data_IF_398980868890
#
_entry.id   IF_398980868890
#
_cell.length_a   1.000
_cell.length_b   1.000
_cell.length_c   1.000
_cell.angle_alpha   90.00
_cell.angle_beta   90.00
_cell.angle_gamma   90.00
#
_symmetry.space_group_name_H-M   'P 1'
#
loop_
_entity.id
_entity.type
_entity.pdbx_description
1 polymer ?
#
# COMPACT_ATOMS: atom_id res chain seq x y z
N UNK A 1 22.47 -66.51 -42.16
CA UNK A 1 21.46 -66.37 -43.19
C UNK A 1 19.91 -67.39 -42.52
N UNK A 2 18.96 -66.70 -41.96
CA UNK A 2 18.00 -67.26 -41.49
C UNK A 2 17.11 -66.71 -42.73
N UNK A 3 16.38 -68.34 -42.84
CA UNK A 3 15.13 -67.96 -43.98
C UNK A 3 14.13 -68.45 -43.19
N UNK A 4 13.23 -67.79 -43.01
CA UNK A 4 11.91 -67.67 -42.51
C UNK A 4 11.07 -67.73 -43.92
N UNK A 5 9.70 -68.52 -43.56
CA UNK A 5 9.06 -68.70 -44.65
C UNK A 5 7.99 -67.83 -44.76
N UNK A 6 7.51 -67.10 -45.59
CA UNK A 6 6.63 -66.11 -45.67
C UNK A 6 5.08 -65.91 -45.20
N UNK A 7 5.06 -67.58 -44.98
CA UNK A 7 4.04 -67.79 -44.69
C UNK A 7 3.53 -68.14 -42.99
N UNK A 8 4.86 -67.88 -42.38
CA UNK A 8 4.47 -68.03 -40.98
C UNK A 8 4.91 -66.42 -40.04
N UNK A 9 4.31 -65.23 -40.78
CA UNK A 9 4.47 -64.00 -40.41
C UNK A 9 2.87 -64.03 -40.42
N UNK A 10 2.44 -63.54 -39.13
CA UNK A 10 1.00 -63.14 -38.81
C UNK A 10 0.18 -61.77 -39.78
N UNK A 11 -0.48 -61.71 -40.42
CA UNK A 11 -0.51 -60.70 -41.14
C UNK A 11 -2.24 -60.17 -39.91
N UNK A 12 -1.74 -59.23 -39.67
CA UNK A 12 -2.83 -58.57 -39.05
C UNK A 12 -2.36 -57.42 -37.40
N UNK A 13 -3.73 -56.83 -37.68
CA UNK A 13 -2.81 -55.71 -36.25
C UNK A 13 -2.11 -56.15 -35.35
N UNK A 14 -1.32 -56.37 -34.66
CA UNK A 14 -0.57 -56.49 -33.38
C UNK A 14 -1.46 -55.78 -32.38
N UNK A 15 -1.99 -56.99 -31.68
CA UNK A 15 -2.32 -56.30 -30.15
C UNK A 15 -1.69 -55.76 -29.14
N UNK A 16 -0.66 -55.00 -28.72
CA UNK A 16 -0.55 -54.49 -27.63
C UNK A 16 -0.25 -55.76 -26.84
N UNK A 17 0.90 -56.29 -26.49
CA UNK A 17 0.61 -57.02 -25.22
C UNK A 17 0.71 -56.00 -24.27
N UNK A 18 -0.13 -57.01 -23.25
CA UNK A 18 -0.07 -56.06 -22.06
C UNK A 18 0.93 -56.29 -21.03
N UNK A 19 1.30 -54.64 -20.84
CA UNK A 19 2.86 -54.66 -19.88
C UNK A 19 2.06 -55.80 -18.60
N UNK A 20 2.72 -56.23 -18.13
CA UNK A 20 3.09 -56.91 -16.76
C UNK A 20 2.18 -56.36 -15.70
N UNK A 21 1.19 -56.76 -14.95
CA UNK A 21 0.87 -55.42 -13.84
C UNK A 21 2.09 -55.58 -12.71
N UNK A 22 2.17 -54.54 -12.63
CA UNK A 22 3.12 -54.36 -11.69
C UNK A 22 2.35 -54.60 -10.42
N UNK A 23 2.55 -55.21 -9.61
CA UNK A 23 2.11 -55.55 -8.06
C UNK A 23 2.66 -53.99 -7.22
N UNK A 24 1.99 -53.29 -7.29
CA UNK A 24 2.32 -52.28 -5.87
C UNK A 24 2.78 -52.73 -4.71
N UNK A 25 3.99 -52.94 -4.56
CA UNK A 25 4.45 -53.29 -3.34
C UNK A 25 4.53 -51.78 -2.28
N UNK A 26 3.64 -52.52 -1.08
CA UNK A 26 3.24 -51.14 -0.20
C UNK A 26 4.07 -50.09 0.21
N UNK A 27 5.53 -50.07 -0.24
CA UNK A 27 6.90 -48.93 0.36
C UNK A 27 7.17 -48.40 -0.85
N UNK A 28 6.70 -48.16 -1.91
CA UNK A 28 7.30 -47.63 -2.97
C UNK A 28 6.79 -45.95 -2.94
N UNK A 29 6.35 -45.54 -1.98
CA UNK A 29 6.22 -43.94 -1.79
C UNK A 29 7.76 -43.10 -1.62
N UNK A 30 7.92 -42.80 -2.64
CA UNK A 30 9.10 -41.52 -2.99
C UNK A 30 8.69 -41.15 -1.63
N UNK A 31 10.26 -40.60 -0.95
CA UNK A 31 10.24 -39.96 0.34
C UNK A 31 9.83 -38.89 -0.22
N UNK A 32 8.52 -38.00 0.58
CA UNK A 32 8.31 -36.75 0.77
C UNK A 32 8.20 -36.07 1.75
N UNK A 33 8.54 -34.28 1.78
CA UNK A 33 8.26 -33.66 2.73
C UNK A 33 6.69 -33.95 3.41
N UNK A 34 6.87 -33.87 4.50
CA UNK A 34 5.43 -33.09 5.77
C UNK A 34 4.82 -32.14 4.51
N UNK A 35 3.29 -32.41 4.44
CA UNK A 35 2.66 -31.63 3.55
C UNK A 35 2.66 -29.88 3.80
N UNK A 36 3.21 -29.82 4.84
CA UNK A 36 3.17 -27.94 5.28
C UNK A 36 4.41 -27.46 5.07
N UNK A 37 5.50 -28.26 5.02
CA UNK A 37 6.94 -28.07 4.23
C UNK A 37 6.82 -28.03 2.89
N UNK A 38 6.14 -28.79 2.49
CA UNK A 38 6.11 -28.85 0.98
C UNK A 38 5.32 -27.92 0.37
N UNK A 39 4.04 -27.19 0.76
CA UNK A 39 3.58 -26.19 0.90
C UNK A 39 4.21 -24.79 0.89
N UNK A 40 4.77 -24.63 1.96
CA UNK A 40 5.81 -23.46 2.41
C UNK A 40 6.80 -23.71 0.95
N UNK A 41 7.91 -24.54 0.50
CA UNK A 41 9.05 -24.85 0.13
C UNK A 41 8.07 -24.31 -1.41
N UNK A 42 6.81 -24.64 -1.55
CA UNK A 42 6.25 -24.84 -3.14
C UNK A 42 5.73 -22.83 -2.79
N UNK A 43 5.87 -22.59 -1.61
CA UNK A 43 5.68 -20.84 -1.60
C UNK A 43 6.78 -19.93 -2.28
N UNK A 44 7.56 -20.63 -1.71
CA UNK A 44 8.95 -20.14 -1.52
C UNK A 44 9.81 -20.20 -3.23
N UNK A 45 9.34 -21.31 -3.76
CA UNK A 45 9.64 -21.30 -4.90
C UNK A 45 8.85 -20.22 -6.28
N UNK A 46 7.09 -20.35 -5.90
CA UNK A 46 6.08 -19.02 -6.70
C UNK A 46 6.82 -18.15 -6.40
N UNK A 47 7.02 -17.44 -4.98
CA UNK A 47 7.18 -16.29 -4.18
C UNK A 47 8.79 -16.30 -4.45
N UNK A 48 9.80 -16.48 -5.06
CA UNK A 48 10.94 -16.08 -5.17
C UNK A 48 11.66 -14.83 -4.67
N UNK A 49 11.05 -14.41 -4.70
CA UNK A 49 11.11 -12.06 -4.42
C UNK A 49 11.42 -12.41 -2.60
N UNK A 50 10.41 -13.05 -2.09
CA UNK A 50 10.07 -13.09 -0.79
C UNK A 50 10.27 -13.69 0.71
N UNK A 51 10.30 -13.28 1.52
CA UNK A 51 10.53 -14.37 2.27
C UNK A 51 9.23 -14.82 3.21
N UNK A 52 9.14 -15.71 2.74
CA UNK A 52 7.31 -16.47 2.75
C UNK A 52 7.64 -16.86 5.01
N UNK A 53 6.24 -16.17 5.27
CA UNK A 53 6.07 -16.63 6.50
C UNK A 53 4.73 -17.43 6.21
N UNK A 54 4.54 -18.60 7.15
CA UNK A 54 3.75 -19.88 7.11
C UNK A 54 2.90 -20.49 8.47
N UNK A 55 1.89 -19.54 8.31
CA UNK A 55 1.38 -20.08 9.60
C UNK A 55 0.79 -21.62 10.03
N UNK A 56 1.11 -21.40 11.33
CA UNK A 56 1.03 -23.13 11.80
C UNK A 56 0.44 -23.06 13.72
N UNK A 57 -1.19 -22.76 13.69
CA UNK A 57 -1.60 -22.49 14.36
C UNK A 57 -1.48 -21.38 15.06
N UNK A 58 -0.75 -21.11 16.34
CA UNK A 58 -0.55 -19.96 17.02
C UNK A 58 1.10 -19.54 16.81
N UNK A 59 1.90 -19.77 15.61
CA UNK A 59 3.04 -19.33 15.61
C UNK A 59 2.99 -19.32 13.26
N UNK A 60 4.43 -18.38 13.37
CA UNK A 60 4.66 -17.99 11.94
C UNK A 60 5.88 -18.68 11.66
N UNK A 61 6.01 -19.59 10.54
CA UNK A 61 7.15 -20.20 10.65
C UNK A 61 8.19 -19.94 9.30
N UNK A 62 9.44 -19.99 9.53
CA UNK A 62 10.31 -20.17 7.95
C UNK A 62 10.63 -21.35 8.00
N UNK A 63 11.22 -22.32 6.97
CA UNK A 63 11.76 -23.30 6.75
C UNK A 63 12.96 -23.21 5.78
N UNK A 64 14.37 -24.12 6.09
CA UNK A 64 15.11 -24.20 4.82
C UNK A 64 16.38 -23.59 5.24
N UNK A 65 16.53 -22.74 3.92
CA UNK A 65 17.34 -21.21 3.72
C UNK A 65 17.32 -20.12 4.04
N UNK A 66 15.65 -20.21 4.13
CA UNK A 66 15.09 -18.57 4.38
C UNK A 66 15.28 -18.86 5.75
N UNK A 67 15.01 -19.85 6.80
CA UNK A 67 15.34 -20.25 8.33
C UNK A 67 16.93 -19.92 8.74
N UNK A 68 16.78 -20.39 7.94
CA UNK A 68 19.19 -20.15 8.11
C UNK A 68 19.23 -18.72 8.12
N UNK A 69 18.99 -17.87 7.01
CA UNK A 69 19.42 -16.98 6.48
C UNK A 69 18.74 -15.96 7.82
N UNK A 70 17.30 -15.99 7.38
CA UNK A 70 16.62 -14.45 8.37
C UNK A 70 16.10 -14.78 9.86
N UNK A 71 16.68 -16.59 10.64
CA UNK A 71 16.40 -16.42 11.94
C UNK A 71 17.38 -15.72 12.29
N UNK A 72 18.51 -15.86 12.36
CA UNK A 72 19.49 -15.33 12.91
C UNK A 72 19.49 -13.90 12.94
N UNK A 73 18.94 -13.43 11.50
CA UNK A 73 18.89 -11.33 11.65
C UNK A 73 17.74 -11.23 12.56
N UNK A 74 16.63 -12.06 12.61
CA UNK A 74 15.44 -11.89 13.49
C UNK A 74 15.99 -12.26 15.15
N UNK A 75 16.88 -12.49 15.43
CA UNK A 75 17.17 -13.22 16.80
C UNK A 75 15.95 -14.42 16.84
N UNK A 76 15.82 -15.04 16.23
CA UNK A 76 15.53 -16.22 16.51
C UNK A 76 15.97 -17.11 16.81
N UNK A 77 16.02 -18.70 17.23
CA UNK A 77 16.41 -19.70 17.42
C UNK A 77 16.30 -20.71 16.30
N UNK A 78 17.19 -21.20 15.62
CA UNK A 78 17.03 -21.95 13.86
C UNK A 78 17.13 -23.40 14.77
N UNK A 79 15.97 -24.09 14.72
CA UNK A 79 15.99 -25.63 15.07
C UNK A 79 15.89 -26.55 14.02
N UNK A 80 16.25 -27.71 14.13
CA UNK A 80 16.17 -28.58 12.93
C UNK A 80 14.95 -29.44 13.41
N UNK A 81 14.07 -29.75 12.25
CA UNK A 81 13.20 -30.32 12.18
C UNK A 81 13.28 -31.83 11.52
N UNK A 82 13.36 -32.95 11.96
CA UNK A 82 13.68 -34.53 11.48
C UNK A 82 12.72 -34.65 10.23
N UNK A 83 12.65 -34.69 8.83
CA UNK A 83 11.51 -35.34 7.75
C UNK A 83 11.92 -36.71 7.29
N UNK A 84 11.50 -37.45 6.65
CA UNK A 84 11.80 -38.66 6.09
C UNK A 84 13.09 -38.68 5.34
N UNK A 85 13.26 -37.14 4.54
CA UNK A 85 13.84 -36.43 3.40
C UNK A 85 15.20 -35.72 3.79
N UNK A 86 15.26 -35.93 5.50
CA UNK A 86 16.65 -35.45 6.18
C UNK A 86 15.88 -34.53 7.10
N UNK A 87 16.78 -33.80 8.10
CA UNK A 87 16.58 -32.66 8.95
C UNK A 87 16.56 -31.03 7.91
N UNK A 88 15.15 -30.44 8.23
CA UNK A 88 15.22 -29.41 8.03
C UNK A 88 15.25 -28.33 8.83
N UNK A 89 15.78 -27.21 8.47
CA UNK A 89 16.36 -25.72 9.25
C UNK A 89 14.83 -25.49 9.63
N UNK A 90 14.31 -25.16 10.70
CA UNK A 90 13.13 -24.12 10.87
C UNK A 90 13.27 -23.06 11.96
N UNK A 91 12.21 -21.98 12.38
CA UNK A 91 12.70 -20.49 12.59
C UNK A 91 11.56 -20.09 12.61
N UNK A 92 10.79 -19.66 13.67
CA UNK A 92 9.02 -18.92 14.16
C UNK A 92 9.08 -18.40 15.36
N UNK A 93 8.04 -17.68 15.60
CA UNK A 93 7.66 -16.83 16.39
C UNK A 93 6.33 -16.55 16.80
N UNK A 94 5.53 -16.29 17.60
CA UNK A 94 4.48 -16.37 17.85
C UNK A 94 3.23 -15.18 17.28
N UNK A 95 2.67 -15.70 16.58
CA UNK A 95 1.67 -14.52 15.68
C UNK A 95 1.54 -13.57 16.32
N UNK A 96 0.95 -13.13 17.38
CA UNK A 96 1.14 -11.67 18.02
C UNK A 96 1.91 -10.49 17.94
N UNK A 97 3.16 -11.62 17.39
CA UNK A 97 4.74 -10.73 17.04
C UNK A 97 4.57 -10.31 15.59
N UNK A 98 3.93 -11.06 14.83
CA UNK A 98 3.76 -10.52 13.53
C UNK A 98 3.89 -9.38 12.56
N UNK A 99 4.00 -7.93 13.56
CA UNK A 99 4.38 -6.97 13.55
C UNK A 99 5.55 -6.20 13.78
N UNK A 100 5.94 -6.76 14.35
CA UNK A 100 7.29 -6.92 15.06
C UNK A 100 8.58 -7.06 14.31
N UNK A 101 8.28 -8.25 13.60
CA UNK A 101 8.62 -9.17 12.34
C UNK A 101 8.99 -9.05 11.26
N UNK A 102 7.51 -7.92 10.67
CA UNK A 102 7.17 -7.50 9.56
C UNK A 102 8.07 -6.49 9.69
N UNK A 103 8.01 -5.68 10.70
CA UNK A 103 8.78 -4.59 10.57
C UNK A 103 10.57 -4.62 10.54
N UNK A 104 10.93 -5.81 10.96
CA UNK A 104 12.80 -5.67 11.00
C UNK A 104 12.83 -6.23 9.98
N UNK A 105 11.91 -7.41 8.98
CA UNK A 105 11.61 -7.83 7.80
C UNK A 105 11.77 -6.90 6.69
N UNK A 106 10.75 -5.77 6.66
CA UNK A 106 10.32 -4.99 5.51
C UNK A 106 11.15 -3.23 5.72
N UNK A 107 10.82 -3.09 6.92
CA UNK A 107 11.95 -2.00 6.98
C UNK A 107 13.31 -2.07 7.31
N UNK A 108 13.72 -2.94 8.25
CA UNK A 108 15.24 -3.02 8.38
C UNK A 108 16.17 -3.77 7.42
N UNK A 109 15.70 -5.01 6.76
CA UNK A 109 16.51 -5.86 6.07
C UNK A 109 15.76 -4.84 4.29
N UNK A 110 14.65 -4.54 3.82
CA UNK A 110 13.96 -4.32 2.95
C UNK A 110 13.83 -5.31 2.41
N UNK A 111 12.65 -6.34 2.98
CA UNK A 111 12.70 -7.88 1.98
C UNK A 111 10.93 -7.89 1.91
N UNK A 112 10.65 -7.78 0.94
CA UNK A 112 9.05 -8.73 0.51
C UNK A 112 9.10 -9.41 1.42
N UNK A 113 7.58 -9.85 1.95
CA UNK A 113 7.27 -11.08 3.02
C UNK A 113 6.10 -11.32 2.50
N UNK A 114 6.07 -12.34 1.78
CA UNK A 114 4.60 -13.15 1.84
C UNK A 114 4.12 -13.80 2.93
N UNK A 115 2.76 -13.29 3.18
CA UNK A 115 2.15 -13.90 4.23
C UNK A 115 0.76 -15.49 4.01
N UNK A 116 1.52 -16.48 4.45
CA UNK A 116 0.82 -17.77 4.19
C UNK A 116 0.01 -17.50 5.07
N UNK A 117 -1.98 -17.56 5.15
CA UNK A 117 -2.81 -18.07 6.59
C UNK A 117 -3.35 -19.88 6.63
N UNK A 118 -3.92 -20.08 7.78
CA UNK A 118 -4.02 -20.84 7.59
C UNK A 118 -5.97 -20.99 7.31
N UNK A 119 -6.70 -21.74 5.94
CA UNK A 119 -7.46 -21.58 5.51
C UNK A 119 -8.12 -23.08 5.69
N UNK A 120 -9.04 -22.90 6.52
CA UNK A 120 -10.27 -23.98 6.63
C UNK A 120 -10.26 -24.79 5.51
N UNK A 121 -9.87 -26.29 4.77
CA UNK A 121 -10.62 -27.17 3.86
C UNK A 121 -12.13 -26.92 4.06
N UNK A 122 -12.68 -27.40 2.70
CA UNK A 122 -14.10 -27.62 2.50
C UNK A 122 -14.41 -28.84 2.52
N UNK A 123 -15.25 -29.81 2.72
CA UNK A 123 -15.38 -31.61 2.82
C UNK A 123 -14.90 -32.19 1.37
N UNK A 124 -14.82 -31.30 0.18
CA UNK A 124 -14.24 -31.67 -1.09
C UNK A 124 -12.64 -31.38 -1.06
N UNK A 125 -12.43 -29.84 -0.55
CA UNK A 125 -10.68 -30.21 -0.46
C UNK A 125 -10.30 -31.11 0.39
N UNK A 126 -10.46 -31.56 1.87
CA UNK A 126 -10.20 -32.66 2.66
C UNK A 126 -9.61 -33.64 1.62
N UNK A 127 -10.71 -34.18 0.89
CA UNK A 127 -10.63 -35.35 0.12
C UNK A 127 -9.45 -35.07 -0.83
N UNK A 128 -8.67 -33.84 -1.51
CA UNK A 128 -7.77 -33.83 -2.24
C UNK A 128 -6.56 -33.18 -1.77
N UNK A 129 -6.84 -32.37 -0.22
CA UNK A 129 -5.64 -32.39 0.94
C UNK A 129 -5.06 -33.25 2.07
N UNK A 130 -5.86 -34.44 1.35
CA UNK A 130 -5.19 -35.48 2.29
C UNK A 130 -5.54 -35.63 3.47
N UNK A 131 -6.91 -35.26 3.81
CA UNK A 131 -7.63 -35.49 4.98
C UNK A 131 -7.51 -34.39 6.21
N UNK A 132 -6.66 -33.12 5.73
CA UNK A 132 -5.93 -31.87 6.77
C UNK A 132 -6.92 -30.89 6.57
N UNK A 133 -7.46 -30.52 8.11
CA UNK A 133 -8.58 -29.87 7.97
C UNK A 133 -8.16 -28.26 8.09
N UNK A 134 -6.94 -27.65 7.30
CA UNK A 134 -6.32 -26.52 7.18
C UNK A 134 -5.29 -26.54 5.65
N UNK A 135 -5.72 -25.82 4.89
CA UNK A 135 -4.77 -25.52 3.40
C UNK A 135 -3.81 -24.14 4.36
N UNK A 136 -3.07 -24.46 3.22
CA UNK A 136 -1.92 -22.82 3.50
C UNK A 136 -2.07 -21.57 1.87
N UNK A 137 -2.41 -21.20 2.73
CA UNK A 137 -2.49 -20.26 1.20
C UNK A 137 -1.70 -18.36 1.47
N UNK A 138 -1.13 -18.37 0.75
CA UNK A 138 -0.42 -16.33 0.75
C UNK A 138 -1.90 -15.62 0.49
N UNK A 139 -2.25 -15.07 1.77
CA UNK A 139 -3.34 -14.13 1.76
C UNK A 139 -2.75 -12.77 1.23
N UNK A 140 -1.14 -12.07 1.22
CA UNK A 140 -0.81 -10.94 0.60
C UNK A 140 0.65 -11.31 1.03
N UNK A 141 1.20 -10.12 0.49
CA UNK A 141 2.49 -9.96 0.10
C UNK A 141 2.63 -8.40 0.70
N UNK A 142 3.47 -7.98 1.94
CA UNK A 142 3.90 -7.24 2.18
C UNK A 142 5.16 -6.70 1.96
N UNK A 143 5.63 -5.04 1.56
CA UNK A 143 6.37 -4.20 1.01
C UNK A 143 6.31 -3.14 1.71
N UNK A 144 7.65 -2.27 1.53
CA UNK A 144 7.91 -1.32 2.19
C UNK A 144 6.49 0.06 1.54
N UNK A 145 5.86 -0.32 0.33
CA UNK A 145 4.80 0.68 0.47
C UNK A 145 3.63 0.34 0.42
N UNK A 146 3.37 -1.04 0.61
CA UNK A 146 2.16 -1.71 0.70
C UNK A 146 1.59 -1.93 2.17
N UNK A 147 2.23 -1.08 3.21
CA UNK A 147 1.45 -1.01 4.02
C UNK A 147 -0.02 -0.40 4.40
N UNK A 148 -0.57 -1.15 5.08
CA UNK A 148 -2.16 -0.68 5.34
C UNK A 148 -2.16 -0.94 6.80
N UNK A 149 -2.43 -1.53 7.69
CA UNK A 149 -3.04 -1.56 9.02
C UNK A 149 -1.56 -2.16 10.08
N UNK A 150 -0.68 -1.89 9.78
CA UNK A 150 0.81 -2.22 10.59
C UNK A 150 0.80 -1.07 11.47
N UNK A 151 1.09 -1.84 12.62
CA UNK A 151 1.04 -0.79 14.04
C UNK A 151 2.04 -0.37 13.88
N UNK A 152 3.74 -0.43 13.37
CA UNK A 152 4.75 0.25 13.34
C UNK A 152 4.73 1.35 11.87
N UNK A 153 3.78 1.21 11.53
CA UNK A 153 3.92 2.76 10.20
C UNK A 153 3.47 3.89 11.20
N UNK A 154 4.20 5.01 11.00
CA UNK A 154 4.10 6.14 11.46
C UNK A 154 2.38 7.05 11.55
N UNK A 155 1.88 7.17 12.41
CA UNK A 155 0.27 7.48 11.99
C UNK A 155 0.49 9.19 11.13
N UNK A 156 1.36 9.90 11.84
CA UNK A 156 1.51 11.21 11.00
C UNK A 156 2.42 11.53 9.65
N UNK A 157 2.64 10.58 9.09
CA UNK A 157 3.56 10.26 7.84
C UNK A 157 2.25 9.47 6.60
N UNK A 158 2.80 9.86 5.81
CA UNK A 158 2.10 9.37 4.75
C UNK A 158 3.33 7.97 4.36
N UNK A 159 2.70 6.54 3.89
CA UNK A 159 3.05 5.66 3.28
C UNK A 159 3.16 5.28 1.72
N UNK A 160 3.81 6.49 1.16
CA UNK A 160 3.45 6.46 -0.53
C UNK A 160 4.42 5.06 -1.10
N UNK A 161 3.50 4.45 -1.86
CA UNK A 161 3.91 4.03 -3.22
C UNK A 161 3.99 4.60 -4.40
N UNK A 162 4.95 4.63 -4.78
CA UNK A 162 5.10 5.92 -6.27
C UNK A 162 5.38 4.45 -7.71
N UNK A 163 4.73 4.68 -8.60
CA UNK A 163 5.19 4.09 -9.70
C UNK A 163 5.68 5.48 -11.10
N UNK A 164 6.83 4.87 -11.56
CA UNK A 164 7.31 6.09 -13.22
C UNK A 164 7.16 5.21 -14.28
N UNK A 165 6.76 5.81 -15.46
CA UNK A 165 6.40 5.71 -16.54
C UNK A 165 7.28 6.85 -17.43
N UNK A 166 8.31 6.50 -17.91
CA UNK A 166 8.83 7.25 -19.24
C UNK A 166 9.18 6.09 -20.02
N UNK A 167 8.94 6.68 -21.72
CA UNK A 167 9.04 6.01 -22.53
C UNK A 167 10.96 6.67 -22.96
N UNK A 168 11.76 5.73 -22.78
CA UNK A 168 13.62 5.64 -22.15
C UNK A 168 13.78 4.42 -22.96
N UNK A 169 14.76 4.92 -23.34
CA UNK A 169 15.46 3.57 -24.21
C UNK A 169 16.49 3.35 -22.50
N UNK A 170 16.00 1.51 -22.18
CA UNK A 170 17.00 1.29 -21.42
C UNK A 170 18.38 0.89 -21.63
N UNK A 171 18.80 1.07 -22.64
CA UNK A 171 20.28 0.49 -23.35
C UNK A 171 21.01 1.91 -22.74
N UNK A 172 20.59 2.93 -23.27
CA UNK A 172 21.12 4.65 -22.90
C UNK A 172 20.42 5.33 -22.61
N UNK A 173 20.13 5.32 -21.12
CA UNK A 173 19.49 6.39 -20.56
C UNK A 173 19.90 7.72 -20.34
N UNK A 174 21.50 7.42 -20.33
CA UNK A 174 22.12 9.34 -19.99
C UNK A 174 22.09 10.03 -21.29
N UNK A 175 21.93 9.43 -22.54
CA UNK A 175 21.46 10.19 -23.67
C UNK A 175 20.00 10.29 -23.84
N UNK A 176 19.70 10.20 -22.70
CA UNK A 176 18.04 10.36 -22.66
C UNK A 176 17.65 12.06 -22.33
N UNK A 177 16.80 12.42 -23.40
CA UNK A 177 16.38 13.96 -23.26
C UNK A 177 16.02 14.02 -21.92
N UNK A 178 16.22 15.34 -21.76
CA UNK A 178 15.98 16.15 -20.26
C UNK A 178 14.76 16.57 -20.05
N UNK A 179 14.52 16.92 -21.34
CA UNK A 179 12.96 17.46 -21.12
C UNK A 179 12.03 16.38 -21.56
N UNK A 180 12.23 14.87 -21.66
CA UNK A 180 11.92 13.56 -21.68
C UNK A 180 10.22 13.62 -20.98
N UNK A 181 9.19 13.24 -21.32
CA UNK A 181 8.09 13.53 -20.39
C UNK A 181 7.89 11.81 -19.88
N UNK A 182 7.50 12.48 -18.39
CA UNK A 182 7.87 11.48 -17.81
C UNK A 182 5.97 11.45 -16.57
N UNK A 183 5.77 10.32 -16.57
CA UNK A 183 4.35 10.24 -16.06
C UNK A 183 4.77 9.86 -14.52
N UNK A 184 4.06 9.97 -13.68
CA UNK A 184 4.12 9.86 -11.87
C UNK A 184 2.77 9.64 -11.19
N UNK A 185 2.61 8.48 -10.85
CA UNK A 185 1.56 7.54 -9.86
C UNK A 185 1.95 7.59 -8.65
N UNK A 186 1.01 7.62 -7.34
CA UNK A 186 1.15 6.83 -6.53
C UNK A 186 0.22 7.29 -5.45
N UNK A 187 0.42 6.33 -4.45
CA UNK A 187 -0.76 5.84 -3.66
C UNK A 187 -0.33 5.76 -2.37
N UNK A 188 -1.27 6.11 -1.28
CA UNK A 188 -1.23 5.25 -0.04
C UNK A 188 -2.55 4.68 0.66
N UNK A 189 -1.79 3.50 0.66
CA UNK A 189 -2.76 2.34 0.59
C UNK A 189 -3.66 2.30 2.40
N UNK A 190 -2.62 2.94 3.32
CA UNK A 190 -3.26 3.17 4.62
C UNK A 190 -4.04 3.96 4.29
N UNK A 191 -4.41 5.39 3.59
CA UNK A 191 -5.49 6.22 3.63
C UNK A 191 -6.42 6.14 2.30
N UNK A 192 -6.24 5.29 1.37
CA UNK A 192 -6.57 5.81 0.14
C UNK A 192 -6.46 6.72 -0.62
N UNK A 193 -4.75 7.31 -0.29
CA UNK A 193 -4.65 8.36 -1.67
C UNK A 193 -4.25 8.29 -2.83
N UNK A 194 -4.64 8.72 -3.95
CA UNK A 194 -4.71 8.56 -5.28
C UNK A 194 -4.24 9.77 -5.72
N UNK A 195 -3.00 10.10 -6.17
CA UNK A 195 -1.89 11.11 -6.75
C UNK A 195 -1.25 10.86 -8.40
N UNK A 196 -1.58 11.91 -9.42
CA UNK A 196 -0.95 11.46 -10.83
C UNK A 196 -0.28 12.64 -10.84
N UNK A 197 0.59 13.05 -11.40
CA UNK A 197 1.14 14.05 -11.98
C UNK A 197 2.13 13.63 -13.24
N UNK A 198 2.57 14.71 -14.15
CA UNK A 198 3.31 14.59 -15.64
C UNK A 198 4.83 15.56 -14.93
N UNK A 199 5.85 15.42 -15.47
CA UNK A 199 6.99 16.08 -15.01
C UNK A 199 7.89 15.91 -16.13
N UNK A 200 9.02 16.33 -16.22
CA UNK A 200 10.31 16.12 -17.30
C UNK A 200 11.45 14.94 -16.64
N UNK A 201 11.87 14.68 -16.77
CA UNK A 201 12.87 13.73 -17.11
C UNK A 201 14.16 14.72 -15.89
N UNK A 202 14.51 16.12 -16.02
CA UNK A 202 15.07 17.15 -14.99
C UNK A 202 14.49 17.04 -14.04
N UNK A 203 13.42 17.25 -13.84
CA UNK A 203 12.85 17.29 -12.61
C UNK A 203 12.20 16.29 -11.27
N UNK A 204 12.39 15.56 -11.97
CA UNK A 204 12.12 14.00 -11.66
C UNK A 204 12.56 13.41 -10.55
N UNK A 205 13.96 13.80 -10.07
CA UNK A 205 14.50 13.70 -8.82
C UNK A 205 13.95 14.26 -7.76
N UNK A 206 13.77 15.56 -8.17
CA UNK A 206 12.91 16.81 -7.33
C UNK A 206 11.28 16.55 -6.84
N UNK A 207 11.31 15.71 -7.78
CA UNK A 207 9.43 15.43 -7.32
C UNK A 207 9.42 13.95 -6.74
N UNK A 208 10.37 12.93 -6.74
CA UNK A 208 10.46 12.16 -6.06
C UNK A 208 10.76 12.42 -5.02
N UNK A 209 11.74 13.15 -4.42
CA UNK A 209 11.91 14.00 -3.32
C UNK A 209 11.02 14.36 -2.42
N UNK A 210 10.28 15.18 -3.26
CA UNK A 210 8.94 15.81 -2.49
C UNK A 210 7.89 15.27 -2.19
N UNK A 211 7.47 13.88 -3.20
CA UNK A 211 6.87 12.66 -2.60
C UNK A 211 7.27 11.85 -1.69
N UNK A 212 8.24 11.77 -1.12
CA UNK A 212 8.97 11.21 -0.37
C UNK A 212 8.32 9.46 -0.13
N UNK A 213 8.33 8.77 -1.50
CA UNK A 213 7.70 7.43 -1.75
C UNK A 213 8.72 6.66 -0.56
N UNK A 214 8.08 5.28 0.03
CA UNK A 214 8.81 4.45 0.89
C UNK A 214 9.46 3.56 -0.51
N UNK A 215 8.36 3.12 -1.30
CA UNK A 215 8.79 2.29 -2.70
C UNK A 215 8.89 2.72 -3.82
N UNK A 216 9.07 2.49 -4.66
CA UNK A 216 8.95 2.98 -5.65
C UNK A 216 9.10 1.72 -7.20
N UNK A 217 7.94 1.43 -7.56
CA UNK A 217 7.84 0.66 -8.85
C UNK A 217 8.20 0.99 -10.32
N UNK A 218 8.74 0.55 -10.69
CA UNK A 218 9.92 0.45 -12.03
C UNK A 218 9.00 -1.14 -12.67
N UNK A 219 9.10 -0.57 -14.17
CA UNK A 219 9.09 -1.47 -15.40
C UNK A 219 9.84 -2.60 -15.21
N UNK A 220 10.11 -4.10 -15.24
CA UNK A 220 11.29 -4.91 -15.68
C UNK A 220 12.03 -4.64 -16.69
N UNK A 221 11.90 -3.85 -17.55
CA UNK A 221 13.18 -3.67 -18.32
C UNK A 221 13.58 -2.60 -17.84
N UNK A 222 13.69 -1.82 -16.83
CA UNK A 222 14.41 -1.22 -16.09
C UNK A 222 15.74 -1.66 -15.13
N UNK A 223 15.21 -2.96 -15.25
CA UNK A 223 16.01 -3.99 -14.40
C UNK A 223 17.33 -4.23 -15.08
N UNK A 224 18.00 -3.61 -15.77
CA UNK A 224 18.75 -4.37 -17.08
C UNK A 224 19.98 -2.68 -16.96
N UNK A 225 19.05 -1.79 -16.52
CA UNK A 225 20.14 -0.52 -16.23
C UNK A 225 20.93 -0.33 -14.80
N UNK A 226 22.58 0.00 -15.04
CA UNK A 226 23.20 0.04 -13.63
C UNK A 226 22.09 1.23 -12.99
N UNK A 227 22.37 0.40 -11.87
CA UNK A 227 21.63 0.93 -10.53
C UNK A 227 22.31 1.91 -9.76
N UNK A 228 23.50 2.63 -10.18
CA UNK A 228 24.13 3.95 -9.93
C UNK A 228 23.57 4.59 -10.63
N UNK A 229 23.27 4.44 -11.87
CA UNK A 229 22.93 5.37 -12.76
C UNK A 229 21.31 5.10 -12.22
N UNK A 230 20.66 4.69 -12.36
CA UNK A 230 19.30 4.72 -11.42
C UNK A 230 18.78 5.30 -10.42
N UNK A 231 19.97 5.12 -9.15
CA UNK A 231 19.87 5.73 -8.05
C UNK A 231 19.58 7.23 -8.46
N UNK A 232 20.80 7.79 -9.26
CA UNK A 232 21.34 9.04 -9.71
C UNK A 232 19.65 10.03 -10.69
N UNK A 233 18.99 9.26 -11.00
CA UNK A 233 17.79 9.53 -11.82
C UNK A 233 17.22 10.07 -10.54
N UNK A 234 16.39 8.62 -9.77
CA UNK A 234 15.64 8.52 -8.73
C UNK A 234 16.09 9.71 -7.62
N UNK A 235 17.23 9.97 -7.49
CA UNK A 235 18.00 10.72 -6.49
C UNK A 235 18.54 9.63 -5.39
N UNK A 236 19.57 9.68 -4.39
CA UNK A 236 19.87 9.44 -2.99
C UNK A 236 19.04 9.60 -1.99
N UNK A 237 17.91 8.74 -2.11
CA UNK A 237 16.86 9.01 -1.19
C UNK A 237 16.96 7.09 -0.23
N UNK A 238 17.41 6.69 -0.65
CA UNK A 238 17.40 5.25 0.06
C UNK A 238 16.06 4.74 -0.37
N UNK A 239 15.77 4.85 -1.38
CA UNK A 239 14.10 4.33 -1.84
C UNK A 239 14.34 2.94 -2.02
N UNK A 240 13.30 1.89 -1.72
CA UNK A 240 12.86 0.56 -2.61
C UNK A 240 12.67 0.71 -3.44
N UNK A 241 13.38 -0.08 -3.89
CA UNK A 241 12.85 0.06 -5.82
C UNK A 241 12.45 -1.52 -6.32
N UNK A 242 11.63 -1.73 -6.86
CA UNK A 242 11.06 -3.13 -7.22
C UNK A 242 10.41 -2.83 -8.81
N UNK A 243 11.02 -3.68 -9.13
CA UNK A 243 10.75 -4.19 -10.66
C UNK A 243 9.30 -5.00 -10.94
N UNK A 244 8.42 -4.34 -11.91
CA UNK A 244 7.28 -5.32 -11.70
C UNK A 244 7.19 -5.16 -13.16
N UNK A 245 6.74 -6.76 -13.73
CA UNK A 245 6.48 -7.28 -15.05
C UNK A 245 4.91 -6.75 -15.44
N UNK A 246 4.42 -5.64 -16.43
CA UNK A 246 3.17 -5.21 -16.44
C UNK A 246 2.10 -6.52 -16.75
N UNK A 247 1.07 -6.71 -16.77
CA UNK A 247 0.13 -7.20 -17.82
C UNK A 247 -0.36 -5.90 -18.66
N UNK A 248 0.12 -6.96 -19.95
CA UNK A 248 0.02 -6.24 -21.10
C UNK A 248 -1.71 -5.55 -21.56
N UNK A 249 -2.66 -6.51 -20.43
CA UNK A 249 -3.88 -6.00 -20.94
C UNK A 249 -3.96 -4.60 -19.94
N UNK A 250 -3.73 -4.73 -19.08
CA UNK A 250 -4.00 -3.48 -18.08
C UNK A 250 -3.13 -2.21 -18.23
N UNK A 251 -3.41 -1.66 -19.05
CA UNK A 251 -3.08 -0.61 -19.84
C UNK A 251 -4.22 0.74 -19.56
N UNK A 252 -5.19 0.46 -19.79
CA UNK A 252 -6.42 1.52 -19.99
C UNK A 252 -6.86 1.81 -18.36
N UNK A 253 -6.95 3.11 -17.99
CA UNK A 253 -7.76 3.85 -17.47
C UNK A 253 -8.86 2.79 -16.87
N UNK A 254 -9.90 1.97 -17.27
CA UNK A 254 -11.03 1.54 -17.44
C UNK A 254 -10.68 0.28 -16.37
N UNK A 255 -9.41 -0.10 -16.29
CA UNK A 255 -9.19 -1.29 -15.25
C UNK A 255 -9.00 -0.51 -13.79
N UNK A 256 -8.87 0.52 -13.93
CA UNK A 256 -8.61 0.94 -12.38
C UNK A 256 -9.93 0.75 -11.55
N UNK A 257 -11.17 1.02 -12.41
CA UNK A 257 -12.63 1.11 -11.97
C UNK A 257 -12.69 -0.30 -10.37
N UNK A 258 -11.76 -0.80 -10.54
CA UNK A 258 -11.80 -2.17 -9.65
C UNK A 258 -11.45 -1.82 -8.43
N UNK A 259 -10.65 -0.92 -8.11
CA UNK A 259 -9.76 -0.52 -6.84
C UNK A 259 -10.04 0.61 -6.43
N UNK A 260 -10.92 1.48 -7.19
CA UNK A 260 -11.46 2.75 -7.03
C UNK A 260 -13.03 2.97 -6.18
N UNK A 261 -13.18 3.88 -5.40
CA UNK A 261 -14.40 3.91 -4.24
C UNK A 261 -15.64 4.46 -6.04
N UNK A 262 -15.09 4.92 -7.01
CA UNK A 262 -16.08 5.52 -7.88
C UNK A 262 -14.83 5.23 -8.96
N UNK A 263 -15.82 5.11 -10.18
CA UNK A 263 -15.19 5.01 -11.37
C UNK A 263 -14.37 6.27 -11.80
N UNK A 264 -13.49 6.95 -12.41
CA UNK A 264 -12.98 7.93 -13.26
C UNK A 264 -13.96 8.55 -13.93
N UNK A 265 -14.41 9.98 -13.80
CA UNK A 265 -15.46 10.51 -14.75
C UNK A 265 -14.42 10.79 -16.31
N UNK A 266 -15.72 10.79 -17.34
CA UNK A 266 -14.52 10.88 -18.86
C UNK A 266 -13.66 12.28 -18.83
N UNK A 267 -14.29 12.84 -18.18
CA UNK A 267 -13.72 14.75 -18.49
C UNK A 267 -12.71 14.18 -17.46
N UNK A 268 -12.14 13.70 -16.40
CA UNK A 268 -10.96 13.67 -15.28
C UNK A 268 -9.95 12.52 -16.63
N UNK A 269 -10.49 11.90 -17.09
CA UNK A 269 -9.59 10.57 -17.92
C UNK A 269 -9.28 11.34 -18.68
N UNK A 270 -9.49 11.96 -19.61
CA UNK A 270 -8.95 13.32 -20.81
C UNK A 270 -8.00 14.13 -20.53
N UNK A 271 -8.03 14.44 -18.83
CA UNK A 271 -7.02 15.22 -18.39
C UNK A 271 -5.74 15.09 -18.01
N UNK A 272 -5.54 13.38 -17.99
CA UNK A 272 -4.54 12.54 -17.57
C UNK A 272 -3.78 12.61 -18.95
N UNK A 273 -2.39 12.31 -19.01
CA UNK A 273 -1.20 12.22 -20.44
C UNK A 273 -1.17 10.54 -20.25
N UNK A 274 -0.46 10.04 -21.26
CA UNK A 274 -0.40 8.86 -21.50
C UNK A 274 0.73 8.21 -20.68
N UNK A 275 1.55 8.67 -20.17
CA UNK A 275 2.43 8.43 -19.11
C UNK A 275 1.93 8.48 -17.70
N UNK A 276 0.90 9.53 -17.57
CA UNK A 276 0.41 9.08 -16.16
C UNK A 276 -0.42 7.68 -16.23
N UNK A 277 -1.48 7.54 -17.55
CA UNK A 277 -1.97 6.85 -17.09
C UNK A 277 -1.84 5.24 -17.14
N UNK A 278 -0.11 5.03 -17.69
CA UNK A 278 0.62 3.90 -18.00
C UNK A 278 1.18 3.74 -16.28
N UNK A 279 1.71 4.80 -15.82
CA UNK A 279 2.43 5.06 -14.45
C UNK A 279 1.46 3.84 -13.33
N UNK A 280 0.15 4.58 -13.78
CA UNK A 280 -1.40 4.34 -12.64
C UNK A 280 -1.81 2.87 -12.87
N UNK A 281 -1.72 2.67 -14.31
CA UNK A 281 -1.75 0.66 -14.69
C UNK A 281 -1.03 0.43 -13.91
N UNK A 282 0.90 0.31 -14.19
CA UNK A 282 1.80 -0.21 -13.49
C UNK A 282 1.74 -0.17 -11.92
N UNK A 283 1.46 0.62 -11.39
CA UNK A 283 0.98 0.88 -10.21
C UNK A 283 -0.26 0.10 -9.63
N UNK A 284 -1.39 0.12 -10.31
CA UNK A 284 -2.39 -0.81 -9.56
C UNK A 284 -2.12 -2.61 -10.02
N UNK A 285 -1.87 -2.68 -11.20
CA UNK A 285 -1.53 -3.78 -11.23
C UNK A 285 -0.06 -4.74 -10.44
N UNK A 286 0.87 -4.09 -9.76
CA UNK A 286 1.62 -4.64 -8.71
C UNK A 286 0.83 -4.51 -7.63
N UNK A 287 -0.12 -3.81 -7.13
CA UNK A 287 -0.71 -3.71 -6.04
C UNK A 287 -1.79 -4.70 -5.69
N UNK A 288 -2.57 -4.91 -7.15
CA UNK A 288 -3.04 -6.39 -6.92
C UNK A 288 -2.55 -7.67 -7.11
N UNK A 289 -1.50 -7.71 -7.36
CA UNK A 289 -0.51 -8.46 -7.22
C UNK A 289 0.00 -8.94 -5.98
N UNK A 290 -0.05 -7.89 -5.34
CA UNK A 290 0.52 -7.90 -3.92
C UNK A 290 -0.12 -7.82 -2.97
N UNK A 291 -1.65 -7.62 -3.67
CA UNK A 291 -2.69 -7.54 -1.91
C UNK A 291 -3.37 -8.81 -2.23
N UNK A 292 -3.71 -9.62 -3.57
CA UNK A 292 -4.51 -10.90 -3.40
C UNK A 292 -5.44 -10.89 -3.67
N UNK A 293 -6.26 -11.79 -2.84
CA UNK A 293 -7.69 -11.42 -2.37
C UNK A 293 -7.85 -10.25 -1.53
N UNK A 294 -7.56 -9.42 -1.12
CA UNK A 294 -7.25 -8.51 -1.01
C UNK A 294 -8.35 -7.14 -1.32
N UNK A 295 -9.39 -6.37 -1.19
CA UNK A 295 -9.91 -5.37 -1.72
C UNK A 295 -9.22 -4.22 -1.28
N UNK A 296 -8.80 -3.28 -1.55
CA UNK A 296 -8.72 -1.58 -1.00
C UNK A 296 -9.66 -1.08 -1.67
N UNK A 297 -9.77 -0.10 -1.22
CA UNK A 297 -10.54 1.22 -1.95
C UNK A 297 -10.12 2.22 -2.30
N UNK A 298 -9.58 3.07 -3.01
CA UNK A 298 -8.59 4.20 -3.13
C UNK A 298 -9.45 5.00 -3.95
N UNK A 299 -9.72 6.53 -3.52
CA UNK A 299 -10.12 7.29 -3.90
C UNK A 299 -9.92 7.99 -5.27
N UNK A 300 -10.85 8.78 -5.78
CA UNK A 300 -10.30 9.23 -7.21
C UNK A 300 -9.13 9.81 -7.71
N UNK A 301 -8.13 9.53 -8.62
CA UNK A 301 -6.84 9.78 -8.74
C UNK A 301 -7.16 11.72 -9.13
N UNK A 302 -6.28 12.15 -7.89
CA UNK A 302 -6.41 13.41 -8.04
C UNK A 302 -4.87 13.73 -9.17
N UNK A 303 -4.75 14.69 -9.95
CA UNK A 303 -4.08 15.30 -10.91
C UNK A 303 -3.22 16.36 -10.16
N UNK A 304 -2.01 16.62 -10.00
CA UNK A 304 -1.34 17.24 -9.40
C UNK A 304 -0.49 18.22 -10.53
N UNK A 305 -0.76 19.39 -11.34
CA UNK A 305 -0.14 19.97 -11.90
C UNK A 305 1.28 20.40 -11.56
N UNK A 306 2.29 21.13 -12.07
CA UNK A 306 3.76 21.39 -11.89
C UNK A 306 3.51 23.32 -11.06
N UNK A 307 2.50 23.53 -12.65
CA UNK A 307 2.28 25.13 -11.89
C UNK A 307 1.51 25.33 -10.69
N UNK A 308 0.68 24.50 -10.14
CA UNK A 308 -0.07 24.47 -9.12
C UNK A 308 0.86 24.50 -7.69
N UNK A 309 1.97 24.12 -7.48
CA UNK A 309 2.98 24.55 -6.45
C UNK A 309 4.59 24.73 -6.52
N UNK A 310 4.95 25.36 -6.18
CA UNK A 310 6.10 26.27 -5.64
C UNK A 310 6.87 24.97 -6.01
N UNK A 311 8.32 24.89 -7.11
CA UNK A 311 9.11 23.87 -7.57
C UNK A 311 10.22 24.05 -6.17
N UNK A 312 10.38 23.13 -5.32
CA UNK A 312 11.38 22.94 -4.56
C UNK A 312 12.07 21.81 -4.93
N UNK A 313 13.49 21.73 -5.44
CA UNK A 313 14.27 20.95 -5.47
C UNK A 313 14.86 19.98 -4.58
N UNK A 314 15.34 18.93 -4.68
CA UNK A 314 16.04 18.11 -3.64
C UNK A 314 16.79 18.42 -2.33
N UNK A 315 17.44 19.12 -3.46
CA UNK A 315 19.02 19.80 -2.47
C UNK A 315 18.52 20.98 -1.42
N UNK A 316 17.33 22.01 -1.80
CA UNK A 316 16.70 23.19 -0.63
C UNK A 316 16.03 22.48 -0.28
N UNK A 317 15.02 20.99 -0.56
CA UNK A 317 14.25 20.66 0.67
C UNK A 317 15.31 19.72 1.71
N UNK A 318 16.47 19.16 1.44
CA UNK A 318 16.72 19.06 2.72
C UNK A 318 17.43 19.83 3.35
N UNK A 319 18.39 21.10 2.83
CA UNK A 319 18.80 22.00 3.58
C UNK A 319 18.54 23.02 4.10
N UNK A 320 17.00 23.24 3.86
CA UNK A 320 15.58 23.76 4.55
C UNK A 320 14.83 22.67 5.62
N UNK A 321 15.59 21.62 6.11
CA UNK A 321 15.40 20.66 6.83
C UNK A 321 13.98 20.41 6.97
N UNK A 322 13.30 20.55 6.17
CA UNK A 322 11.95 20.65 6.16
C UNK A 322 11.07 19.25 7.16
N UNK A 323 11.50 18.07 6.38
CA UNK A 323 10.97 16.87 6.97
C UNK A 323 11.73 16.27 8.16
N UNK A 324 12.94 16.53 8.20
CA UNK A 324 13.93 15.92 8.80
C UNK A 324 15.32 16.94 8.69
N UNK A 325 16.69 16.84 9.96
CA UNK A 325 17.40 17.41 9.97
C UNK A 325 18.45 16.99 9.47
N UNK A 326 19.11 17.62 8.87
CA UNK A 326 19.95 17.67 7.67
C UNK A 326 22.23 16.66 8.83
N UNK A 327 21.87 16.75 9.57
CA UNK A 327 23.05 15.94 10.14
C UNK A 327 22.38 14.72 11.29
N UNK A 328 21.55 14.15 11.70
CA UNK A 328 21.17 13.14 12.24
C UNK A 328 19.59 12.24 11.39
N UNK A 329 19.11 13.08 10.75
CA UNK A 329 18.31 12.86 10.05
C UNK A 329 16.93 12.57 10.91
N UNK A 330 16.71 13.22 12.00
CA UNK A 330 16.16 13.46 12.81
C UNK A 330 14.78 14.02 12.43
N UNK A 331 13.36 13.94 12.93
CA UNK A 331 12.49 14.46 13.13
C UNK A 331 12.10 16.23 14.13
N UNK A 332 13.21 15.69 15.31
CA UNK A 332 13.46 16.99 16.01
C UNK A 332 14.03 17.80 15.66
N UNK A 333 13.98 19.35 15.61
CA UNK A 333 14.79 20.30 14.92
C UNK A 333 14.24 20.51 13.67
N UNK A 334 13.16 20.05 12.96
CA UNK A 334 12.70 20.56 11.71
C UNK A 334 12.26 21.22 11.66
N UNK A 335 11.80 22.12 10.36
CA UNK A 335 10.61 23.17 10.54
C UNK A 335 9.26 22.34 10.64
N UNK A 336 8.98 21.48 9.92
CA UNK A 336 7.79 20.58 10.75
C UNK A 336 7.83 20.28 11.73
N UNK A 337 8.78 19.61 13.17
CA UNK A 337 8.66 20.11 13.90
C UNK A 337 8.27 20.93 14.93
N UNK A 338 8.82 22.04 14.25
CA UNK A 338 8.55 23.38 15.01
C UNK A 338 7.24 23.94 15.09
N UNK A 339 6.52 23.60 13.72
CA UNK A 339 5.13 24.20 12.88
C UNK A 339 3.85 23.39 13.71
N UNK A 340 4.33 22.34 13.30
CA UNK A 340 3.66 21.02 13.58
C UNK A 340 2.49 21.18 15.55
N UNK A 341 1.28 21.58 15.31
CA UNK A 341 0.73 22.30 16.26
C UNK A 341 -0.66 21.02 15.97
N UNK A 342 -1.15 20.78 15.34
CA UNK A 342 -1.86 19.21 14.62
C UNK A 342 -2.66 18.65 15.99
N UNK A 343 -3.92 17.99 15.92
CA UNK A 343 -4.88 17.30 16.96
C UNK A 343 -4.80 16.59 16.41
N UNK A 344 -4.94 15.87 14.97
CA UNK A 344 -5.54 14.92 14.32
C UNK A 344 -4.16 14.37 13.52
N UNK A 345 -3.98 13.12 13.37
CA UNK A 345 -3.18 12.21 12.75
C UNK A 345 -3.11 13.00 10.90
N UNK A 346 -4.45 12.46 10.38
CA UNK A 346 -4.64 12.91 9.09
C UNK A 346 -4.13 14.66 8.94
N UNK A 347 -4.25 15.70 9.63
CA UNK A 347 -3.99 17.08 9.73
C UNK A 347 -2.56 16.82 9.80
N UNK A 348 -1.66 16.13 10.38
CA UNK A 348 -0.30 16.26 10.55
C UNK A 348 0.06 16.07 9.09
N UNK A 349 -0.21 14.75 8.58
CA UNK A 349 -0.01 14.54 6.99
C UNK A 349 -0.93 15.77 6.24
N UNK A 350 -1.22 16.17 6.41
CA UNK A 350 -2.04 17.68 5.32
C UNK A 350 -1.10 18.66 5.45
N UNK A 351 -0.87 18.73 6.84
CA UNK A 351 0.26 19.88 6.94
C UNK A 351 1.91 19.35 6.54
N UNK A 352 2.30 18.34 6.59
CA UNK A 352 3.47 17.83 5.81
C UNK A 352 3.68 18.17 4.25
N UNK A 353 2.25 17.40 3.90
CA UNK A 353 2.05 17.95 2.30
C UNK A 353 1.82 19.28 1.71
N UNK A 354 1.41 19.87 2.66
CA UNK A 354 1.46 21.45 2.28
C UNK A 354 2.55 22.31 2.23
N UNK A 355 3.71 21.50 3.56
CA UNK A 355 5.26 22.10 3.65
C UNK A 355 6.34 21.77 2.62
N UNK A 356 5.68 20.60 1.94
CA UNK A 356 6.89 20.35 0.90
C UNK A 356 6.23 20.59 -0.93
N UNK A 357 4.65 20.89 -0.82
CA UNK A 357 4.51 21.75 -2.10
C UNK A 357 3.49 22.94 -1.48
N UNK A 358 3.86 23.84 -1.13
CA UNK A 358 3.60 25.61 -1.26
C UNK A 358 2.77 25.58 -2.17
N UNK A 359 1.49 25.86 -2.31
CA UNK A 359 0.39 26.64 -3.15
C UNK A 359 1.17 27.92 -4.02
N UNK A 360 0.70 28.02 -5.14
CA UNK A 360 1.10 29.07 -6.04
C UNK A 360 -0.69 29.96 -6.28
N UNK A 361 -1.43 28.94 -5.93
CA UNK A 361 -2.87 29.77 -6.10
C UNK A 361 -2.83 30.31 -5.59
N UNK A 362 -3.18 32.33 -5.42
CA UNK A 362 -3.24 32.98 -5.00
C UNK A 362 -5.10 32.91 -4.39
N UNK A 363 -6.31 32.54 -4.89
CA UNK A 363 -6.84 32.58 -4.07
C UNK A 363 -7.13 31.22 -2.75
N UNK A 364 -6.29 30.24 -3.35
CA UNK A 364 -6.09 29.23 -2.26
C UNK A 364 -5.32 29.68 -1.30
N UNK A 365 -4.49 30.41 -1.19
CA UNK A 365 -3.49 31.06 -0.56
C UNK A 365 -4.56 32.27 0.70
N UNK A 366 -4.94 32.69 0.18
CA UNK A 366 -5.80 33.78 0.86
C UNK A 366 -6.77 33.11 1.58
N UNK A 367 -8.04 32.06 0.93
CA UNK A 367 -8.73 30.89 1.96
C UNK A 367 -8.23 30.59 2.91
N UNK A 368 -7.07 30.05 2.93
CA UNK A 368 -6.60 29.62 3.94
C UNK A 368 -5.94 30.62 4.97
N UNK A 369 -5.82 31.65 4.73
CA UNK A 369 -5.24 32.84 5.41
C UNK A 369 -6.70 33.52 6.21
N UNK A 370 -7.44 33.55 5.29
CA UNK A 370 -9.16 33.97 5.59
C UNK A 370 -9.34 33.12 7.17
N UNK A 371 -9.49 31.82 7.21
CA UNK A 371 -9.85 30.74 7.85
C UNK A 371 -8.71 30.51 9.07
N UNK A 372 -7.23 31.13 9.03
CA UNK A 372 -6.37 31.56 10.00
C UNK A 372 -6.83 32.85 11.06
N UNK A 373 -7.18 33.63 10.31
CA UNK A 373 -7.45 35.02 10.69
C UNK A 373 -8.84 34.85 11.45
N UNK A 374 -9.79 34.42 11.08
CA UNK A 374 -11.44 33.75 12.00
C UNK A 374 -10.43 33.23 13.11
N UNK A 375 -9.98 32.12 13.35
CA UNK A 375 -9.79 31.63 14.27
C UNK A 375 -8.84 32.16 15.22
N UNK A 376 -8.18 33.17 15.07
CA UNK A 376 -7.31 33.81 16.17
C UNK A 376 -7.63 34.93 16.78
N UNK A 377 -8.68 35.27 15.58
CA UNK A 377 -9.81 36.32 16.36
C UNK A 377 -10.95 35.75 17.28
N UNK A 378 -11.24 34.61 17.49
CA UNK A 378 -11.88 33.83 18.22
C UNK A 378 -11.14 32.68 18.94
N UNK A 379 -11.05 33.16 20.24
CA UNK A 379 -10.13 31.98 21.02
C UNK A 379 -11.01 30.92 21.49
N UNK A 380 -12.16 31.65 22.23
CA UNK A 380 -13.27 30.05 22.34
C UNK A 380 -13.67 29.08 21.42
N UNK A 381 -14.31 29.60 19.86
CA UNK A 381 -13.90 28.46 19.21
C UNK A 381 -12.86 27.69 18.47
N UNK A 382 -11.65 28.78 18.38
CA UNK A 382 -10.91 27.61 18.12
C UNK A 382 -10.51 26.47 19.11
N UNK A 383 -10.67 27.04 20.16
CA UNK A 383 -10.33 25.82 22.02
C UNK A 383 -11.31 24.63 21.80
N UNK A 384 -12.32 24.99 21.57
CA UNK A 384 -13.43 23.95 21.34
C UNK A 384 -13.36 23.02 20.42
N UNK A 385 -12.81 23.71 19.08
CA UNK A 385 -13.26 23.15 17.60
C UNK A 385 -12.01 22.15 18.13
N UNK A 386 -10.71 22.54 18.26
CA UNK A 386 -9.73 21.80 18.60
C UNK A 386 -9.68 20.45 19.56
N UNK A 387 -10.77 20.82 20.94
CA UNK A 387 -11.03 19.65 21.63
C UNK A 387 -11.86 18.93 21.28
N UNK A 388 -12.69 19.13 20.44
CA UNK A 388 -13.52 18.14 19.44
C UNK A 388 -12.56 17.65 18.62
N UNK A 389 -11.69 18.16 17.90
CA UNK A 389 -11.19 17.35 17.02
C UNK A 389 -9.74 16.30 17.43
N UNK A 390 -9.47 16.50 18.82
CA UNK A 390 -8.99 15.97 19.98
C UNK A 390 -9.37 14.58 19.78
N UNK A 391 -11.17 14.43 19.86
CA UNK A 391 -11.69 12.86 20.17
C UNK A 391 -12.05 12.22 19.10
N UNK A 392 -11.61 12.65 17.57
CA UNK A 392 -12.19 11.98 16.84
C UNK A 392 -10.64 10.95 16.21
N UNK A 393 -10.99 10.00 15.25
CA UNK A 393 -10.34 8.89 14.59
C UNK A 393 -9.78 9.17 13.60
N UNK A 394 -8.39 8.36 13.11
CA UNK A 394 -8.24 8.87 11.45
C UNK A 394 -9.19 7.92 10.88
N UNK A 395 -10.30 8.49 10.03
CA UNK A 395 -11.18 7.92 9.19
C UNK A 395 -10.89 7.52 8.26
N UNK A 396 -10.08 8.21 7.09
CA UNK A 396 -9.67 7.39 6.23
C UNK A 396 -8.38 6.50 6.66
N UNK A 397 -8.03 5.77 7.68
CA UNK A 397 -7.29 4.32 7.44
C UNK A 397 -8.25 3.49 7.93
N UNK A 398 -9.21 4.13 9.04
CA UNK A 398 -10.00 3.64 9.51
C UNK A 398 -10.78 2.93 8.28
N UNK A 399 -11.24 3.59 7.05
CA UNK A 399 -12.41 3.14 6.19
C UNK A 399 -11.19 1.86 5.52
N UNK A 400 -9.78 1.97 5.41
CA UNK A 400 -8.87 1.46 4.87
C UNK A 400 -9.27 0.02 5.24
N UNK A 401 -9.18 0.03 6.82
CA UNK A 401 -9.18 -1.06 7.75
C UNK A 401 -10.68 -2.43 7.36
N UNK A 402 -11.45 -0.99 7.39
CA UNK A 402 -12.50 -2.11 7.18
C UNK A 402 -12.94 -2.84 5.44
N UNK A 403 -12.60 -2.00 4.54
CA UNK A 403 -12.32 -2.41 3.16
C UNK A 403 -11.45 -3.68 2.80
N UNK A 404 -10.02 -4.23 4.02
CA UNK A 404 -9.59 -5.10 3.83
C UNK A 404 -9.92 -6.01 4.98
N UNK A 405 -11.31 -5.90 5.40
CA UNK A 405 -12.05 -6.49 6.28
C UNK A 405 -11.10 -6.99 7.73
N UNK A 406 -10.27 -6.31 8.10
CA UNK A 406 -9.60 -6.17 9.52
C UNK A 406 -10.41 -4.80 10.51
N UNK A 407 -11.56 -4.41 10.13
CA UNK A 407 -12.23 -3.62 11.34
C UNK A 407 -13.28 -4.14 12.46
N UNK A 408 -13.46 -3.76 13.73
CA UNK A 408 -13.78 -4.38 14.02
C UNK A 408 -14.99 -3.74 14.91
N UNK A 409 -15.48 -3.68 15.80
CA UNK A 409 -17.02 -3.48 16.19
C UNK A 409 -16.65 -2.03 17.10
N UNK A 410 -15.11 -2.04 17.60
CA UNK A 410 -14.99 -0.50 18.33
C UNK A 410 -14.18 0.44 17.42
N UNK A 411 -13.55 -0.14 16.06
CA UNK A 411 -13.94 0.39 14.95
C UNK A 411 -14.98 1.67 14.29
N UNK A 412 -16.37 0.63 14.35
CA UNK A 412 -18.07 1.05 14.07
C UNK A 412 -17.92 2.28 14.87
N UNK A 413 -17.66 1.48 16.19
CA UNK A 413 -17.97 2.89 17.52
C UNK A 413 -17.54 4.00 17.31
N UNK A 414 -16.06 4.05 16.94
CA UNK A 414 -15.13 4.72 16.63
C UNK A 414 -15.67 5.74 15.71
N UNK A 415 -15.43 5.41 14.54
CA UNK A 415 -16.28 5.61 13.32
C UNK A 415 -17.74 6.83 13.76
N UNK A 416 -18.55 6.14 14.07
CA UNK A 416 -19.61 6.71 14.71
C UNK A 416 -19.57 7.75 15.78
N UNK A 417 -18.69 7.75 17.04
CA UNK A 417 -18.24 9.17 17.41
C UNK A 417 -17.60 10.09 16.44
N UNK A 418 -17.14 9.67 15.74
CA UNK A 418 -16.08 11.00 15.11
C UNK A 418 -17.42 11.40 14.19
N UNK A 419 -17.96 11.10 13.44
CA UNK A 419 -19.14 11.36 12.72
C UNK A 419 -19.97 12.73 13.90
N UNK A 420 -20.49 11.88 14.81
CA UNK A 420 -21.21 13.07 15.60
C UNK A 420 -20.55 14.15 16.41
N UNK A 421 -18.93 14.11 16.72
CA UNK A 421 -18.02 15.08 16.98
C UNK A 421 -17.98 16.33 15.50
N UNK A 422 -18.03 15.71 14.22
CA UNK A 422 -18.16 16.44 13.16
C UNK A 422 -18.96 17.28 13.03
N UNK A 423 -20.41 16.81 13.16
CA UNK A 423 -21.67 17.42 13.54
C UNK A 423 -21.48 18.16 14.53
N UNK A 424 -21.41 18.35 15.30
CA UNK A 424 -20.94 19.14 16.56
C UNK A 424 -19.89 20.43 15.95
N UNK A 425 -18.68 19.85 15.47
CA UNK A 425 -18.09 21.37 14.88
C UNK A 425 -18.60 21.97 14.12
N UNK A 426 -19.41 21.54 13.14
CA UNK A 426 -19.94 21.96 11.69
C UNK A 426 -21.31 22.75 12.61
N UNK A 427 -21.98 22.14 13.47
CA UNK A 427 -23.10 23.21 14.33
C UNK A 427 -22.36 24.51 14.75
N UNK A 428 -21.02 24.20 15.90
CA UNK A 428 -20.31 25.35 16.35
C UNK A 428 -20.20 27.17 15.09
N UNK A 429 -19.62 25.88 13.73
CA UNK A 429 -19.16 27.12 12.88
C UNK A 429 -20.39 27.74 12.17
N UNK A 430 -21.17 26.94 12.32
CA UNK A 430 -22.66 27.19 11.34
C UNK A 430 -23.31 28.81 12.58
N UNK A 431 -22.93 28.08 13.84
CA UNK A 431 -23.86 29.70 14.96
C UNK A 431 -22.65 30.62 15.02
N UNK A 432 -21.56 30.44 14.69
CA UNK A 432 -20.45 31.59 14.56
C UNK A 432 -20.50 32.59 13.28
N UNK A 433 -21.33 31.45 12.43
CA UNK A 433 -20.98 32.50 10.99
C UNK A 433 -21.94 33.90 11.08
N UNK A 434 -21.58 35.11 10.62
CA UNK A 434 -22.51 35.95 11.00
C UNK A 434 -23.91 35.52 10.37
N UNK A 435 -24.78 36.35 11.50
CA UNK A 435 -26.48 36.51 10.62
C UNK A 435 -26.11 38.66 9.80
N UNK A 436 -25.24 38.88 10.04
CA UNK A 436 -24.64 40.55 10.12
C UNK A 436 -23.77 41.03 9.05
N UNK A 437 -24.71 42.09 8.13
CA UNK A 437 -23.91 42.58 6.96
C UNK A 437 -23.21 43.94 7.48
N UNK A 438 -22.34 43.79 7.89
CA UNK A 438 -21.76 45.01 8.75
C UNK A 438 -19.72 45.24 8.51
N UNK A 439 -19.19 44.50 8.60
CA UNK A 439 -17.59 44.71 7.60
C UNK A 439 -17.33 44.01 7.16
N UNK A 440 -16.43 44.62 5.88
CA UNK A 440 -15.94 44.13 4.57
C UNK A 440 -14.92 42.89 4.97
N UNK A 441 -13.76 43.34 5.70
CA UNK A 441 -12.62 42.19 5.98
C UNK A 441 -13.76 41.23 7.35
N UNK A 442 -14.61 41.68 7.39
CA UNK A 442 -15.01 39.67 8.42
C UNK A 442 -15.99 39.10 7.46
N UNK A 443 -16.32 39.96 6.45
CA UNK A 443 -17.73 39.21 5.36
C UNK A 443 -16.52 38.13 4.72
N UNK A 444 -15.03 38.44 3.93
CA UNK A 444 -14.47 37.42 3.13
C UNK A 444 -13.97 36.63 4.13
N UNK A 445 -13.14 36.51 5.46
CA UNK A 445 -13.27 35.82 6.76
C UNK A 445 -14.73 34.68 6.83
N UNK A 446 -15.58 35.19 6.78
CA UNK A 446 -16.61 34.24 7.05
C UNK A 446 -17.38 33.81 6.25
N UNK A 447 -16.92 34.06 4.87
CA UNK A 447 -17.21 33.52 3.74
C UNK A 447 -16.39 32.03 3.10
N UNK A 448 -15.16 32.57 3.45
CA UNK A 448 -14.37 31.70 3.43
C UNK A 448 -14.19 30.02 4.21
N UNK A 449 -14.76 30.30 5.58
CA UNK A 449 -15.58 29.72 6.59
C UNK A 449 -16.56 28.93 6.17
N UNK A 450 -17.84 29.49 5.63
CA UNK A 450 -18.95 28.81 5.09
C UNK A 450 -18.33 28.21 4.00
N UNK A 451 -17.95 28.47 2.89
CA UNK A 451 -17.19 27.38 1.60
C UNK A 451 -16.58 26.04 2.48
N UNK A 452 -16.17 26.34 3.35
CA UNK A 452 -15.29 24.77 4.09
C UNK A 452 -16.48 24.10 4.54
N UNK A 453 -17.48 24.75 5.58
CA UNK A 453 -18.82 23.69 5.96
C UNK A 453 -19.42 23.35 4.97
N UNK A 454 -19.95 24.19 3.96
CA UNK A 454 -20.63 23.88 2.69
C UNK A 454 -20.45 23.08 1.75
N UNK A 455 -18.98 22.57 2.47
CA UNK A 455 -18.35 20.84 1.44
C UNK A 455 -18.44 19.81 2.03
N UNK A 456 -19.05 20.29 3.39
CA UNK A 456 -19.27 18.67 4.16
C UNK A 456 -20.38 18.26 4.07
N UNK A 457 -20.75 17.15 3.29
CA UNK A 457 -22.23 16.43 3.40
C UNK A 457 -21.72 15.42 4.36
N UNK A 458 -23.04 15.87 5.19
CA UNK A 458 -23.31 14.98 6.84
C UNK A 458 -24.58 14.05 6.64
N UNK A 459 -25.89 14.41 5.60
CA UNK A 459 -27.09 13.82 5.76
C UNK A 459 -26.68 12.26 5.69
N UNK A 460 -25.70 11.40 4.97
CA UNK A 460 -25.56 10.37 5.13
C UNK A 460 -24.86 9.89 5.92
N UNK A 461 -23.24 10.53 6.34
CA UNK A 461 -22.98 10.06 7.20
C UNK A 461 -23.72 10.24 8.65
N UNK A 462 -24.66 10.96 9.15
CA UNK A 462 -25.04 11.07 10.54
C UNK A 462 -26.10 9.86 10.54
N UNK A 463 -27.20 9.45 9.10
CA UNK A 463 -27.82 8.15 9.17
C UNK A 463 -27.20 7.01 9.63
N UNK A 464 -25.70 6.74 8.92
CA UNK A 464 -25.28 5.79 9.14
C UNK A 464 -24.53 5.72 10.60
N UNK A 465 -24.11 6.76 11.45
CA UNK A 465 -23.55 6.82 12.51
C UNK A 465 -25.48 6.54 13.29
N UNK A 466 -25.94 7.16 13.53
CA UNK A 466 -27.03 6.45 13.96
C UNK A 466 -27.78 4.83 13.63
N UNK A 467 -27.62 4.60 12.60
CA UNK A 467 -27.26 3.30 12.36
C UNK A 467 -26.46 1.89 12.79
N UNK A 468 -24.97 2.07 13.10
CA UNK A 468 -24.07 1.75 13.91
C UNK A 468 -24.42 1.75 15.61
N UNK A 469 -25.28 3.23 16.22
CA UNK A 469 -25.26 2.80 17.41
C UNK A 469 -26.19 2.14 17.63
N UNK A 470 -27.66 2.19 17.13
CA UNK A 470 -28.71 1.15 17.35
C UNK A 470 -28.32 -0.25 16.85
N UNK A 471 -27.37 -0.47 15.95
CA UNK A 471 -27.06 -1.67 15.67
C UNK A 471 -26.39 -2.67 17.20
N UNK A 472 -25.00 -1.28 17.43
CA UNK A 472 -24.60 -2.12 18.85
C UNK A 472 -25.15 -2.30 20.29
N UNK A 473 -26.26 -1.42 20.18
CA UNK A 473 -27.04 -0.66 21.33
C UNK A 473 -28.75 -1.91 21.55
N UNK A 474 -28.42 -2.91 21.64
CA UNK A 474 -29.41 -3.67 23.00
C UNK A 474 -28.91 -4.89 23.61
N UNK A 475 -28.22 -5.10 24.86
CA UNK A 475 -28.23 -6.11 25.66
C UNK A 475 -26.70 -7.17 24.74
N UNK A 476 -25.59 -6.47 25.16
CA UNK A 476 -24.51 -8.06 24.94
C UNK A 476 -24.14 -8.81 24.32
#
# INVERSE_FOLDING_TARGET
KSTIKFQELPQGLLTPASLPAVEEHPDDQTPAYPRVIQQHLNHVSRFSDCVVLTRIGNFYELYGEQAEQYGPLLNLKVAQRKTALGPVAMAGFQYTQLDRFLKSLVQGLNKHVAISEEVRNSPADQAKNGGLLYNRKVSRIVTAGTLIDETFVDPFENNFLLSIHANLDTTDIVSAPQDADVGLTWVDLSSGDFFTQRTELASLGSVIARIGAREIVLDSSFERVDRTLLDRLLGDGGHAVTYHNPDPNFVSIDHWAPMLEKPVSREESRSFSAHEVLAGSLLLDYVKGRLLELNVSLRCPIRRNQSDYMSIDKQTLKALEIRSTLRDGLFQGSLLHAVRRTTTKSGARLLSQRLVSPSMSLPEINSRLDLITELLGHDQLREETRSALRRTTDVLRLLQRFSIGKGDADDLLALAKTIQIINQIVNMMNTHLPQHKGDVDSLSSSLSLKALVDRLDLDGPSKLATRILEAIDEEG
#
